data_IF_605290175906
#
_entry.id   IF_605290175906
#
_cell.length_a   1.000
_cell.length_b   1.000
_cell.length_c   1.000
_cell.angle_alpha   90.00
_cell.angle_beta   90.00
_cell.angle_gamma   90.00
#
_symmetry.space_group_name_H-M   'P 1'
#
loop_
_entity.id
_entity.type
_entity.pdbx_description
1 polymer ?
#
# COMPACT_ATOMS: atom_id res chain seq x y z
N UNK A 1 9.94 25.57 2.32
CA UNK A 1 10.22 24.11 1.36
C UNK A 1 10.86 23.11 2.00
N UNK A 2 9.80 22.17 2.50
CA UNK A 2 10.32 21.05 2.95
C UNK A 2 11.66 20.73 2.45
N UNK A 3 13.03 20.52 3.31
CA UNK A 3 14.03 20.20 3.09
C UNK A 3 13.88 18.40 2.42
N UNK A 4 14.90 18.17 1.84
CA UNK A 4 14.77 16.75 1.33
C UNK A 4 15.70 15.64 2.31
N UNK A 5 15.45 14.66 2.89
CA UNK A 5 15.95 13.71 3.45
C UNK A 5 17.91 13.93 3.84
N UNK A 6 18.61 14.19 4.42
CA UNK A 6 19.78 14.43 4.69
C UNK A 6 20.53 12.75 4.83
N UNK A 7 21.05 12.14 3.43
CA UNK A 7 21.16 10.42 3.68
C UNK A 7 22.51 10.57 4.66
N UNK A 8 22.74 9.17 5.19
CA UNK A 8 24.09 9.21 5.62
C UNK A 8 25.70 8.91 4.08
N UNK A 9 26.56 9.27 4.07
CA UNK A 9 27.70 9.61 3.10
C UNK A 9 28.04 8.07 2.67
N UNK A 10 27.73 7.16 3.24
CA UNK A 10 27.96 5.68 3.20
C UNK A 10 26.70 5.07 2.49
N UNK A 11 25.33 5.92 2.44
CA UNK A 11 24.20 5.30 1.65
C UNK A 11 24.22 5.60 -0.06
N UNK A 12 24.16 4.24 -0.43
CA UNK A 12 24.74 4.63 -2.08
C UNK A 12 23.39 4.24 -2.69
N UNK A 13 23.51 5.41 -3.87
CA UNK A 13 21.94 5.08 -4.67
C UNK A 13 22.00 3.90 -5.16
N UNK A 14 21.41 3.32 -5.25
CA UNK A 14 20.41 1.91 -6.62
C UNK A 14 19.83 2.35 -7.51
N UNK A 15 18.70 2.82 -7.17
CA UNK A 15 17.98 3.10 -7.99
C UNK A 15 16.51 4.17 -7.69
N UNK A 16 16.36 5.23 -8.51
CA UNK A 16 14.85 5.71 -7.74
C UNK A 16 13.94 5.40 -8.28
N UNK A 17 12.72 4.44 -7.48
CA UNK A 17 11.90 3.81 -8.18
C UNK A 17 11.03 4.97 -8.66
N UNK A 18 10.15 5.60 -7.97
CA UNK A 18 9.61 7.22 -8.13
C UNK A 18 9.71 8.12 -7.69
N UNK A 19 10.05 9.30 -8.65
CA UNK A 19 10.13 10.57 -8.84
C UNK A 19 8.92 11.38 -7.68
N UNK A 20 9.23 11.96 -7.04
CA UNK A 20 8.42 12.97 -5.86
C UNK A 20 7.49 13.62 -6.80
N UNK A 21 6.63 14.12 -6.28
CA UNK A 21 5.61 15.47 -7.15
C UNK A 21 4.19 15.20 -6.95
N UNK A 22 3.57 16.53 -6.86
CA UNK A 22 2.22 16.76 -6.24
C UNK A 22 2.14 16.15 -4.88
N UNK A 23 1.23 14.64 -5.09
CA UNK A 23 0.79 14.57 -3.21
C UNK A 23 1.52 13.41 -3.51
N UNK A 24 3.27 12.52 -4.32
CA UNK A 24 3.54 11.25 -4.16
C UNK A 24 4.81 11.71 -3.41
N UNK A 25 5.63 11.12 -2.59
CA UNK A 25 6.47 11.25 -2.19
C UNK A 25 7.74 10.41 -3.06
N UNK A 26 9.34 10.98 -3.18
CA UNK A 26 9.91 10.46 -3.66
C UNK A 26 9.96 8.75 -2.93
N UNK A 27 10.85 8.13 -3.60
CA UNK A 27 11.17 6.58 -3.17
C UNK A 27 12.25 6.05 -4.05
N UNK A 28 13.23 5.56 -3.52
CA UNK A 28 14.54 5.94 -3.33
C UNK A 28 14.62 3.99 -3.23
N UNK A 29 16.07 3.17 -4.43
CA UNK A 29 16.15 2.10 -3.10
C UNK A 29 18.15 2.76 -3.18
N UNK A 30 18.48 2.19 -2.11
CA UNK A 30 19.69 2.10 -1.60
C UNK A 30 20.56 1.27 -1.04
N UNK A 31 21.36 1.06 -1.33
CA UNK A 31 22.83 0.34 -0.36
C UNK A 31 23.13 0.57 1.00
N UNK A 32 22.97 -0.08 2.08
CA UNK A 32 23.88 0.69 3.28
C UNK A 32 24.29 -0.34 3.73
N UNK A 33 25.71 -0.26 4.69
CA UNK A 33 26.51 -0.81 5.35
C UNK A 33 25.65 -2.36 6.19
N UNK A 34 24.40 -2.19 5.92
CA UNK A 34 23.36 -3.20 6.78
C UNK A 34 22.88 -4.23 5.50
N UNK A 35 23.11 -3.59 4.42
CA UNK A 35 22.31 -4.03 3.40
C UNK A 35 21.13 -3.45 2.54
N UNK A 36 20.10 -3.65 2.03
CA UNK A 36 19.65 -2.74 0.61
C UNK A 36 17.89 -2.38 1.28
N UNK A 37 17.95 -1.06 1.05
CA UNK A 37 16.96 -0.58 2.31
C UNK A 37 15.94 0.58 1.04
N UNK A 38 14.62 0.56 1.35
CA UNK A 38 13.82 1.55 0.62
C UNK A 38 13.51 2.59 1.48
N UNK A 39 14.05 3.86 1.11
CA UNK A 39 13.78 5.13 1.34
C UNK A 39 12.53 5.64 0.70
N UNK A 40 11.28 6.50 1.37
CA UNK A 40 9.98 6.90 1.19
C UNK A 40 10.10 7.90 1.60
N UNK A 41 10.50 9.46 0.95
CA UNK A 41 10.65 11.12 1.67
C UNK A 41 9.35 11.78 0.95
N UNK A 42 8.21 12.60 2.25
CA UNK A 42 7.38 13.18 1.62
C UNK A 42 7.93 14.68 0.99
N UNK A 43 9.62 14.77 2.08
CA UNK A 43 9.69 15.90 1.15
C UNK A 43 9.92 16.20 -0.34
N UNK A 44 10.00 14.93 -1.03
CA UNK A 44 9.32 14.78 -2.75
C UNK A 44 8.19 15.49 -3.11
N UNK A 45 7.41 15.32 -2.60
CA UNK A 45 5.94 15.95 -2.38
C UNK A 45 6.38 17.35 -2.49
N UNK A 46 4.93 18.49 -3.20
CA UNK A 46 4.83 19.37 -2.92
C UNK A 46 4.81 20.62 -1.58
N UNK A 47 5.48 21.35 -1.64
CA UNK A 47 5.31 21.89 -0.08
C UNK A 47 4.36 21.81 0.43
N UNK A 48 3.67 22.33 0.45
CA UNK A 48 1.82 22.34 1.19
C UNK A 48 1.69 21.38 1.68
N UNK A 49 1.37 20.04 0.60
CA UNK A 49 1.20 18.75 0.63
C UNK A 49 1.95 17.81 1.72
N UNK A 50 3.88 18.18 1.13
CA UNK A 50 4.58 17.93 1.68
C UNK A 50 4.78 18.26 3.61
N UNK A 51 4.32 19.13 3.84
CA UNK A 51 4.07 19.98 5.38
C UNK A 51 2.97 19.48 6.11
N UNK A 52 2.13 19.32 5.59
CA UNK A 52 0.84 19.24 6.38
C UNK A 52 0.42 17.42 6.34
N UNK A 53 0.33 17.03 5.22
CA UNK A 53 -0.03 15.37 4.93
C UNK A 53 1.10 14.82 5.19
N UNK A 54 2.26 15.07 4.85
CA UNK A 54 3.60 14.07 4.87
C UNK A 54 3.81 13.31 6.16
N UNK A 55 3.74 14.43 7.01
CA UNK A 55 3.56 14.13 8.59
C UNK A 55 3.09 12.47 9.06
N UNK A 56 2.05 12.94 8.63
CA UNK A 56 1.01 12.27 8.68
C UNK A 56 0.50 10.80 7.89
N UNK A 57 0.93 11.16 6.89
CA UNK A 57 1.14 9.52 5.79
C UNK A 57 2.14 8.67 6.11
N UNK A 58 3.36 9.52 6.26
CA UNK A 58 4.25 8.97 7.05
C UNK A 58 4.38 8.13 8.66
N UNK A 59 4.07 8.79 9.60
CA UNK A 59 3.64 8.19 10.62
C UNK A 59 2.66 6.75 10.51
N UNK A 60 1.05 6.90 9.69
CA UNK A 60 0.55 6.24 9.54
C UNK A 60 0.86 4.50 9.19
N UNK A 61 1.88 5.45 7.90
CA UNK A 61 2.53 3.94 7.49
C UNK A 61 3.40 3.27 8.19
N UNK A 62 4.02 4.04 8.93
CA UNK A 62 5.13 3.47 9.66
C UNK A 62 4.39 2.66 11.25
N UNK A 63 3.54 2.72 11.72
CA UNK A 63 2.34 2.20 12.61
C UNK A 63 1.79 0.97 11.56
N UNK A 64 1.28 1.16 11.00
CA UNK A 64 1.22 0.04 9.65
C UNK A 64 1.86 -1.03 9.63
N UNK A 65 3.32 -0.64 9.24
CA UNK A 65 4.73 -1.90 9.28
C UNK A 65 4.77 -2.45 10.59
N UNK A 66 4.81 -1.56 11.26
CA UNK A 66 5.08 -1.51 13.11
C UNK A 66 3.93 -2.99 13.38
N UNK A 67 2.78 -3.08 12.69
CA UNK A 67 1.52 -3.91 13.32
C UNK A 67 1.95 -5.25 12.51
N UNK A 68 2.59 -5.10 11.31
CA UNK A 68 2.41 -6.14 10.52
C UNK A 68 3.80 -6.71 10.29
N UNK A 69 4.60 -6.82 11.30
CA UNK A 69 6.09 -7.62 11.37
C UNK A 69 5.55 -9.03 11.34
N UNK A 70 4.92 -9.66 11.58
CA UNK A 70 4.36 -11.03 11.80
C UNK A 70 3.78 -11.44 10.39
N UNK A 71 3.45 -10.44 9.47
CA UNK A 71 2.84 -10.81 7.96
C UNK A 71 3.66 -10.66 6.69
N UNK A 72 4.02 -12.00 6.38
CA UNK A 72 4.71 -12.17 5.00
C UNK A 72 4.78 -11.67 4.21
N UNK A 73 5.63 -11.12 3.85
CA UNK A 73 5.76 -10.37 2.28
C UNK A 73 5.23 -8.86 2.66
N UNK A 74 5.21 -8.78 3.86
CA UNK A 74 5.34 -6.94 4.37
C UNK A 74 6.41 -6.64 4.48
N UNK A 75 6.91 -5.38 3.85
CA UNK A 75 8.65 -4.56 4.39
C UNK A 75 9.07 -4.71 5.49
N UNK A 76 9.39 -4.75 6.67
CA UNK A 76 10.00 -4.50 8.00
C UNK A 76 10.07 -2.77 7.86
N UNK A 77 9.55 -2.15 8.63
CA UNK A 77 10.13 -1.11 9.32
C UNK A 77 11.51 -1.04 9.82
N UNK A 78 12.80 -0.31 9.34
CA UNK A 78 13.95 -0.24 10.04
C UNK A 78 13.48 0.78 10.55
N UNK A 79 13.19 2.31 10.24
CA UNK A 79 13.53 3.45 11.05
C UNK A 79 12.08 4.24 10.63
N UNK A 80 12.23 5.32 11.03
CA UNK A 80 11.12 6.80 10.98
C UNK A 80 12.53 7.74 11.09
N UNK A 81 12.68 7.97 10.12
CA UNK A 81 14.11 9.33 9.74
C UNK A 81 12.98 10.66 9.51
N UNK A 82 13.47 11.57 10.37
CA UNK A 82 12.44 12.58 10.87
C UNK A 82 10.63 12.33 10.83
N UNK A 83 9.99 13.55 10.39
CA UNK A 83 8.39 13.68 10.64
C UNK A 83 8.25 12.84 9.54
N UNK A 84 8.84 13.21 7.91
CA UNK A 84 8.62 12.77 6.37
C UNK A 84 8.93 11.55 6.02
N UNK A 85 9.79 10.57 6.48
CA UNK A 85 10.89 10.28 5.52
C UNK A 85 11.13 8.16 6.51
N UNK A 86 10.69 7.59 5.42
CA UNK A 86 10.42 6.11 6.14
C UNK A 86 11.82 5.41 5.50
N UNK A 87 12.65 4.40 6.24
CA UNK A 87 13.47 3.69 5.86
C UNK A 87 12.69 2.22 5.96
N UNK A 88 12.36 1.21 5.28
CA UNK A 88 11.94 0.01 5.25
C UNK A 88 12.79 -0.61 4.38
N UNK A 89 12.90 -2.17 4.50
CA UNK A 89 13.28 -3.18 4.26
C UNK A 89 13.08 -3.47 2.53
N UNK A 90 14.10 -3.61 2.12
CA UNK A 90 13.78 -3.91 0.73
C UNK A 90 13.21 -5.09 0.03
N UNK A 91 12.31 -5.70 -0.73
CA UNK A 91 11.87 -6.64 -1.31
C UNK A 91 12.27 -7.15 -2.69
N UNK A 92 12.80 -7.98 -2.81
CA UNK A 92 12.91 -8.52 -4.30
C UNK A 92 12.09 -8.78 -5.13
N UNK A 93 11.05 -7.96 -5.56
CA UNK A 93 9.87 -8.43 -5.85
C UNK A 93 9.68 -6.94 -6.79
N UNK A 94 8.96 -7.82 -8.36
CA UNK A 94 8.45 -6.84 -8.87
C UNK A 94 6.57 -6.58 -9.11
N UNK A 95 6.14 -5.46 -9.90
CA UNK A 95 4.96 -5.38 -10.07
C UNK A 95 4.16 -6.70 -10.68
N UNK A 96 2.61 -6.96 -9.92
CA UNK A 96 2.82 -7.97 -10.63
C UNK A 96 2.08 -8.00 -12.17
N UNK A 97 1.77 -6.80 -12.20
CA UNK A 97 0.85 -6.34 -13.65
C UNK A 97 1.79 -6.67 -14.75
N UNK A 98 3.33 -6.77 -14.58
CA UNK A 98 4.50 -6.95 -15.40
C UNK A 98 4.75 -8.69 -15.50
N UNK A 99 4.27 -9.53 -14.78
CA UNK A 99 4.57 -10.66 -14.58
C UNK A 99 3.74 -11.42 -15.30
N UNK A 100 3.87 -12.35 -16.85
CA UNK A 100 3.43 -13.25 -17.10
C UNK A 100 3.45 -14.64 -16.51
N UNK A 101 2.01 -15.11 -16.56
CA UNK A 101 2.16 -16.83 -15.79
C UNK A 101 0.94 -17.54 -16.23
N UNK A 102 0.46 -18.32 -15.81
CA UNK A 102 -0.05 -19.05 -15.98
C UNK A 102 -0.94 -19.41 -15.14
N UNK A 103 -2.54 -19.86 -15.40
CA UNK A 103 -3.66 -20.38 -14.70
C UNK A 103 -3.78 -20.87 -12.95
N UNK A 104 -2.53 -21.74 -13.16
CA UNK A 104 -2.16 -22.93 -12.14
C UNK A 104 -1.47 -21.84 -11.02
N UNK A 105 -0.57 -20.80 -11.27
CA UNK A 105 0.51 -19.95 -10.57
C UNK A 105 -0.46 -18.59 -10.22
N UNK A 106 -1.75 -18.01 -11.20
CA UNK A 106 -2.47 -17.46 -10.07
C UNK A 106 -3.44 -17.93 -9.85
N UNK A 107 -3.78 -19.31 -9.54
CA UNK A 107 -4.55 -19.50 -8.60
C UNK A 107 -4.20 -19.79 -7.08
N UNK A 108 -2.22 -20.53 -6.74
CA UNK A 108 -2.04 -20.55 -6.04
C UNK A 108 -1.61 -19.06 -5.31
N UNK A 109 -1.23 -18.13 -6.29
CA UNK A 109 -0.83 -16.26 -5.77
C UNK A 109 -1.89 -16.31 -5.40
N UNK A 110 -3.67 -15.97 -5.78
CA UNK A 110 -4.46 -15.55 -4.86
C UNK A 110 -4.54 -15.93 -3.90
N UNK A 111 -4.80 -17.31 -3.74
CA UNK A 111 -4.98 -18.09 -1.86
C UNK A 111 -3.69 -17.61 -1.61
N UNK A 112 -2.31 -17.32 -1.74
CA UNK A 112 -1.35 -17.14 -0.84
C UNK A 112 -1.84 -15.32 -0.29
N UNK A 113 -2.05 -14.34 -0.99
CA UNK A 113 -2.51 -13.18 -1.28
C UNK A 113 -4.02 -13.15 -0.39
N UNK A 114 -4.74 -13.81 0.03
CA UNK A 114 -6.12 -14.10 0.29
C UNK A 114 -5.81 -14.24 1.87
N UNK A 115 -4.53 -15.04 2.12
CA UNK A 115 -4.33 -15.38 3.54
C UNK A 115 -3.27 -14.43 4.26
N UNK A 116 -2.24 -13.90 3.31
CA UNK A 116 -1.70 -12.39 3.50
C UNK A 116 -2.72 -11.29 3.83
N UNK A 117 -3.68 -11.06 2.95
CA UNK A 117 -4.72 -9.90 3.59
C UNK A 117 -5.73 -9.95 4.45
N UNK A 118 -6.11 -11.44 5.24
CA UNK A 118 -6.53 -11.92 6.12
C UNK A 118 -5.71 -11.69 7.31
N UNK A 119 -4.27 -12.02 7.04
CA UNK A 119 -3.42 -11.60 8.47
C UNK A 119 -3.38 -10.44 8.78
N UNK A 120 -3.27 -9.65 7.87
CA UNK A 120 -3.36 -8.03 7.92
C UNK A 120 -4.78 -7.49 8.70
N UNK A 121 -5.56 -7.59 7.96
CA UNK A 121 -6.84 -7.47 8.87
C UNK A 121 -7.12 -8.15 10.58
N UNK A 122 -6.75 -9.17 10.86
CA UNK A 122 -6.67 -9.68 12.24
C UNK A 122 -5.90 -8.77 12.64
N UNK A 123 -4.48 -8.52 12.34
CA UNK A 123 -3.27 -7.11 12.58
C UNK A 123 -4.47 -6.05 12.95
N UNK A 124 -5.28 -5.82 12.53
CA UNK A 124 -6.43 -4.54 12.58
C UNK A 124 -5.37 -3.37 12.09
N UNK A 125 -5.19 -3.77 10.29
CA UNK A 125 -5.15 -2.77 9.47
C UNK A 125 -5.90 -3.50 8.23
N UNK A 126 -6.61 -2.51 7.39
CA UNK A 126 -7.21 -2.48 6.36
C UNK A 126 -5.90 -1.44 5.22
N UNK A 127 -6.02 -2.05 4.07
CA UNK A 127 -5.19 -1.64 3.18
C UNK A 127 -5.67 -0.21 2.30
N UNK A 128 -6.65 -0.40 2.45
CA UNK A 128 -7.79 0.65 1.57
C UNK A 128 -7.23 1.13 -0.31
N UNK A 129 -6.17 0.34 -0.57
CA UNK A 129 -5.67 0.66 -1.89
C UNK A 129 -4.98 -0.81 -2.62
N UNK A 130 -5.04 -1.77 -1.97
CA UNK A 130 -4.73 -2.87 -2.77
C UNK A 130 -5.32 -3.25 -4.67
N UNK A 131 -6.08 -2.24 -4.88
CA UNK A 131 -6.74 -1.75 -6.29
C UNK A 131 -5.55 -1.49 -7.19
N UNK A 132 -4.54 -0.94 -6.59
CA UNK A 132 -3.64 -0.12 -7.45
C UNK A 132 -2.26 -1.18 -7.97
N UNK A 133 -2.11 -1.76 -9.09
CA UNK A 133 -1.93 -2.39 -9.17
C UNK A 133 -0.16 -2.60 -8.69
N UNK A 134 -0.12 -1.48 -8.46
CA UNK A 134 1.50 -1.28 -7.74
C UNK A 134 1.75 -1.36 -6.52
N UNK A 135 0.70 -2.04 -5.94
CA UNK A 135 0.98 -2.26 -4.47
C UNK A 135 0.61 -3.45 -3.91
N UNK A 136 1.03 -4.64 -5.05
CA UNK A 136 1.04 -5.92 -5.07
C UNK A 136 2.03 -6.03 -5.93
N UNK A 137 3.18 -7.02 -5.38
CA UNK A 137 4.30 -7.61 -6.07
C UNK A 137 4.80 -8.81 -5.66
N UNK A 138 5.47 -9.30 -6.71
CA UNK A 138 5.45 -11.00 -6.81
C UNK A 138 7.09 -11.14 -6.24
N UNK A 139 7.19 -11.98 -5.41
CA UNK A 139 9.12 -11.69 -5.32
C UNK A 139 9.68 -12.67 -5.98
N UNK A 140 10.97 -13.30 -5.58
CA UNK A 140 11.77 -14.27 -5.98
C UNK A 140 10.91 -15.70 -5.63
N UNK A 141 10.86 -16.03 -4.82
CA UNK A 141 10.11 -16.93 -4.42
C UNK A 141 8.49 -17.06 -5.31
N UNK A 142 8.09 -15.97 -5.74
CA UNK A 142 6.70 -16.82 -6.61
C UNK A 142 5.39 -16.23 -5.82
N UNK A 143 5.78 -15.23 -4.53
CA UNK A 143 4.76 -15.26 -3.24
C UNK A 143 4.65 -13.47 -3.46
N UNK A 144 2.99 -13.43 -3.37
CA UNK A 144 2.52 -11.86 -3.54
C UNK A 144 3.17 -11.28 -1.80
N UNK A 145 3.69 -10.05 -2.07
CA UNK A 145 4.02 -9.03 -1.28
C UNK A 145 3.33 -7.91 -1.82
N UNK A 146 3.13 -7.24 -0.48
CA UNK A 146 2.11 -5.90 0.21
C UNK A 146 3.39 -4.69 0.48
N UNK A 147 2.73 -3.79 -0.40
CA UNK A 147 3.48 -2.63 -0.41
C UNK A 147 2.44 -0.90 -0.32
N UNK A 148 3.24 -0.34 0.38
CA UNK A 148 2.47 1.37 0.13
C UNK A 148 0.87 1.10 1.31
N UNK A 149 1.36 1.56 2.27
CA UNK A 149 0.42 1.25 3.55
C UNK A 149 -0.15 2.48 3.82
N UNK A 150 0.55 3.74 2.66
CA UNK A 150 0.07 5.04 2.97
C UNK A 150 -1.28 5.71 3.48
N UNK A 151 -2.15 4.28 2.55
CA UNK A 151 -3.43 4.95 2.92
C UNK A 151 -4.25 4.26 3.71
N UNK A 152 -3.32 2.96 4.40
CA UNK A 152 -4.41 2.43 5.15
C UNK A 152 -5.00 3.13 6.73
N UNK A 153 -5.95 1.98 6.74
CA UNK A 153 -7.18 2.49 7.99
C UNK A 153 -6.56 1.09 9.31
N UNK A 154 -6.77 1.65 10.32
CA UNK A 154 -6.52 1.05 11.66
C UNK A 154 -7.77 0.50 12.23
N UNK A 155 -8.44 -0.72 12.83
CA UNK A 155 -9.11 -1.31 13.77
C UNK A 155 -9.27 -0.05 14.89
N UNK A 156 -9.93 -0.11 15.35
CA UNK A 156 -10.89 0.69 16.61
C UNK A 156 -10.38 0.20 17.98
N UNK A 157 -10.25 0.69 18.87
CA UNK A 157 -10.51 0.71 20.47
C UNK A 157 -11.34 -0.30 20.71
N UNK A 158 -11.25 -1.61 21.45
CA UNK A 158 -12.06 -2.09 22.39
C UNK A 158 -13.76 -1.55 21.97
N UNK A 159 -13.98 -0.54 22.51
CA UNK A 159 -14.86 0.15 22.83
C UNK A 159 -15.94 0.93 21.76
N UNK A 160 -15.11 1.01 20.71
CA UNK A 160 -15.77 2.22 19.72
C UNK A 160 -16.83 0.84 18.02
N UNK A 161 -17.52 0.04 18.88
CA UNK A 161 -18.29 -0.62 17.95
C UNK A 161 -18.40 0.24 16.54
N UNK A 162 -19.23 1.12 16.41
CA UNK A 162 -19.37 1.87 15.41
C UNK A 162 -18.27 2.14 14.05
N UNK A 163 -17.35 2.31 14.67
CA UNK A 163 -15.93 1.89 14.00
C UNK A 163 -15.37 0.56 13.62
N UNK A 164 -15.63 -0.03 14.32
CA UNK A 164 -15.72 -1.37 13.97
C UNK A 164 -16.66 -1.96 12.86
N UNK A 165 -17.52 -1.33 12.30
CA UNK A 165 -18.16 -1.70 11.45
C UNK A 165 -17.80 -0.79 10.12
N UNK A 166 -17.37 0.42 10.19
CA UNK A 166 -16.32 1.11 9.38
C UNK A 166 -14.89 0.22 8.92
N UNK A 167 -14.32 -0.20 10.15
CA UNK A 167 -13.47 -1.16 9.28
C UNK A 167 -13.46 -2.16 8.92
N UNK A 168 -14.71 -3.06 9.23
CA UNK A 168 -14.95 -4.45 8.78
C UNK A 168 -15.23 -4.13 7.12
N UNK A 169 -16.20 -2.39 6.59
CA UNK A 169 -16.39 -2.18 5.21
C UNK A 169 -15.28 -1.86 4.73
N UNK A 170 -14.16 -1.78 5.19
CA UNK A 170 -12.72 -1.39 4.77
C UNK A 170 -12.15 -2.95 4.28
N UNK A 171 -12.22 -3.73 5.43
CA UNK A 171 -11.39 -4.61 5.22
C UNK A 171 -12.20 -5.98 3.97
N UNK A 172 -13.58 -5.53 3.73
CA UNK A 172 -14.60 -6.13 2.47
C UNK A 172 -13.99 -5.69 1.43
N UNK A 173 -13.70 -3.97 1.12
CA UNK A 173 -13.18 -3.09 -0.33
C UNK A 173 -12.01 -3.88 -0.35
N UNK A 174 -10.96 -4.10 0.31
CA UNK A 174 -9.63 -4.84 0.46
C UNK A 174 -10.22 -6.29 -0.55
N UNK A 175 -10.96 -7.02 0.15
CA UNK A 175 -11.27 -8.24 -0.79
C UNK A 175 -11.97 -8.41 -2.28
N UNK A 176 -12.83 -7.18 -2.15
CA UNK A 176 -13.49 -6.64 -3.53
C UNK A 176 -12.20 -6.23 -4.22
N UNK A 177 -11.06 -5.89 -3.97
CA UNK A 177 -10.01 -5.11 -4.99
C UNK A 177 -9.64 -6.37 -5.50
N UNK A 178 -8.97 -7.47 -4.39
CA UNK A 178 -8.16 -8.49 -4.93
C UNK A 178 -9.10 -9.38 -6.20
N UNK A 179 -10.41 -9.53 -5.98
CA UNK A 179 -11.46 -10.35 -6.80
C UNK A 179 -10.53 -9.33 -7.90
N UNK A 180 -11.43 -8.15 -8.19
CA UNK A 180 -10.99 -7.05 -9.12
C UNK A 180 -9.19 -7.54 -9.89
N UNK A 181 -8.42 -7.36 -9.16
CA UNK A 181 -7.19 -8.28 -9.43
C UNK A 181 -6.86 -9.45 -10.33
N UNK A 182 -8.00 -10.41 -9.61
CA UNK A 182 -8.00 -11.75 -9.83
C UNK A 182 -8.72 -11.85 -11.57
N UNK A 183 -9.73 -10.88 -11.77
CA UNK A 183 -10.16 -10.93 -12.97
C UNK A 183 -9.55 -10.41 -13.93
N UNK A 184 -8.59 -9.22 -13.36
CA UNK A 184 -8.43 -8.98 -14.58
C UNK A 184 -6.68 -9.47 -15.49
N UNK A 185 -6.18 -10.63 -14.92
CA UNK A 185 -5.23 -11.49 -14.48
C UNK A 185 -5.54 -13.01 -15.02
N UNK A 186 -6.30 -13.46 -14.40
CA UNK A 186 -6.70 -14.36 -14.68
C UNK A 186 -8.63 -15.05 -14.39
N UNK A 187 -8.94 -14.48 -15.21
CA UNK A 187 -10.57 -14.38 -15.48
C UNK A 187 -11.35 -15.60 -15.23
N UNK A 188 -10.82 -16.73 -15.44
CA UNK A 188 -11.20 -17.95 -15.34
C UNK A 188 -11.23 -18.76 -14.00
N UNK A 189 -10.41 -18.37 -13.38
CA UNK A 189 -10.42 -18.49 -11.68
C UNK A 189 -11.22 -17.58 -11.04
N UNK A 190 -12.35 -16.61 -11.56
CA UNK A 190 -13.39 -16.31 -10.90
C UNK A 190 -14.31 -16.64 -10.81
N UNK A 191 -14.59 -16.80 -9.61
CA UNK A 191 -16.08 -18.33 -8.96
C UNK A 191 -17.13 -17.51 -9.39
N UNK A 192 -18.16 -18.33 -9.45
CA UNK A 192 -19.69 -17.55 -10.12
C UNK A 192 -19.67 -16.93 -9.08
N UNK A 193 -19.70 -16.79 -7.69
CA UNK A 193 -20.02 -16.07 -6.23
C UNK A 193 -19.09 -14.56 -6.66
N UNK A 194 -18.01 -14.63 -6.22
CA UNK A 194 -17.07 -13.58 -7.07
C UNK A 194 -17.51 -12.92 -8.21
N UNK A 195 -17.90 -13.32 -9.16
CA UNK A 195 -18.83 -12.78 -10.55
C UNK A 195 -19.79 -11.56 -9.91
N UNK A 196 -20.81 -12.83 -9.10
CA UNK A 196 -22.09 -11.93 -8.75
C UNK A 196 -21.66 -10.84 -7.53
N UNK A 197 -20.71 -10.99 -6.88
CA UNK A 197 -20.19 -9.94 -5.85
C UNK A 197 -19.80 -8.50 -6.11
N UNK A 198 -19.29 -8.72 -7.60
CA UNK A 198 -18.73 -7.43 -8.42
C UNK A 198 -19.75 -7.00 -9.19
N UNK A 199 -20.60 -7.29 -9.44
CA UNK A 199 -21.85 -7.32 -10.37
C UNK A 199 -22.80 -6.24 -9.65
N UNK A 200 -22.97 -6.71 -8.15
CA UNK A 200 -24.19 -6.16 -7.18
C UNK A 200 -23.98 -5.04 -6.91
N UNK A 201 -22.19 -4.37 -6.67
CA UNK A 201 -21.58 -3.69 -5.92
C UNK A 201 -21.44 -2.48 -6.24
N UNK A 202 -21.90 -2.19 -7.90
CA UNK A 202 -21.25 -0.65 -8.45
C UNK A 202 -21.98 0.27 -7.76
N UNK A 203 -23.07 0.39 -7.01
CA UNK A 203 -23.40 1.75 -6.58
C UNK A 203 -23.30 2.20 -4.90
N UNK A 204 -23.21 1.91 -4.18
CA UNK A 204 -22.32 2.02 -2.24
C UNK A 204 -20.87 2.34 -2.78
N UNK A 205 -19.61 0.95 -3.74
CA UNK A 205 -18.66 1.40 -3.84
C UNK A 205 -18.73 2.83 -4.87
N UNK A 206 -19.81 3.17 -5.74
CA UNK A 206 -19.36 4.37 -6.74
C UNK A 206 -19.38 5.58 -5.94
N UNK A 207 -20.32 5.93 -4.62
CA UNK A 207 -20.27 6.71 -3.29
C UNK A 207 -19.00 6.86 -2.74
N UNK A 208 -18.72 5.72 -2.26
CA UNK A 208 -16.96 5.71 -1.30
C UNK A 208 -16.07 5.92 -2.28
N UNK A 209 -16.10 5.53 -3.37
CA UNK A 209 -15.13 6.07 -4.65
C UNK A 209 -15.43 7.33 -5.11
N UNK A 210 -16.36 8.64 -4.97
CA UNK A 210 -16.21 9.64 -5.39
C UNK A 210 -15.53 10.09 -3.84
N UNK A 211 -16.00 9.90 -2.98
CA UNK A 211 -15.52 10.53 -1.26
C UNK A 211 -13.73 10.81 -1.53
N UNK A 212 -13.16 9.35 -1.46
CA UNK A 212 -12.11 9.20 -1.52
C UNK A 212 -11.38 9.92 -3.29
N UNK A 213 -11.53 10.05 -4.33
CA UNK A 213 -11.53 10.90 -4.87
C UNK A 213 -11.33 11.81 -4.82
N UNK A 214 -12.25 12.40 -4.27
CA UNK A 214 -12.86 13.99 -3.92
C UNK A 214 -11.63 14.50 -3.02
N UNK A 215 -11.58 13.98 -2.01
CA UNK A 215 -10.49 14.33 -0.91
C UNK A 215 -9.25 13.71 -1.41
N UNK A 216 -8.69 12.73 -2.09
CA UNK A 216 -7.14 12.94 -3.03
C UNK A 216 -7.30 14.32 -4.02
N UNK A 217 -8.17 14.54 -5.02
CA UNK A 217 -8.71 15.69 -5.86
C UNK A 217 -8.48 17.09 -5.25
N UNK A 218 -9.82 17.50 -3.73
CA UNK A 218 -9.09 18.50 -3.01
C UNK A 218 -7.51 18.29 -2.23
N UNK A 219 -7.19 17.43 -1.97
CA UNK A 219 -5.91 17.60 -1.41
C UNK A 219 -4.58 18.03 -2.68
N UNK A 220 -4.60 17.21 -3.67
CA UNK A 220 -4.15 17.95 -5.29
C UNK A 220 -4.46 19.61 -5.20
N UNK A 221 -5.80 19.91 -5.37
CA UNK A 221 -6.46 21.26 -5.50
C UNK A 221 -6.00 22.11 -4.76
N UNK A 222 -5.69 21.78 -3.40
CA UNK A 222 -5.63 23.04 -2.53
C UNK A 222 -3.89 22.67 -2.24
N UNK A 223 -3.50 21.91 -2.02
CA UNK A 223 -2.03 21.73 -1.47
C UNK A 223 -1.30 20.94 -2.40
N UNK A 224 -1.03 21.00 -3.96
CA UNK A 224 -0.01 20.78 -5.15
C UNK A 224 -0.34 22.14 -5.84
N UNK A 225 0.83 22.13 -6.19
CA UNK A 225 1.18 24.19 -7.54
C UNK A 225 1.70 22.85 -8.71
#
# INVERSE_FOLDING_TARGET
MPRPLELPADWLPVATLRIGGGTRPSVQRLMTPAGEVIVKDYAGADALFASLLGPLLAAREARALKRLVAVQGVPNLIERRGRRALVMQWLPAEPFKHVDRDEAFWARFFETLAVRVSQMHCAGVAHCDLRSLNNVLVDLDQEPCLVDFAACVFAPGRWNLPWRGVFARFCRADREALVKLKHRVAPALVSAEEKVLLAHRGLLARGARRLGQGMRWLSRALLTR
#
